data_IF_697364006459
#
_entry.id   IF_697364006459
#
_cell.length_a   1.000
_cell.length_b   1.000
_cell.length_c   1.000
_cell.angle_alpha   90.00
_cell.angle_beta   90.00
_cell.angle_gamma   90.00
#
_symmetry.space_group_name_H-M   'P 1'
#
loop_
_entity.id
_entity.type
_entity.pdbx_description
1 polymer ?
2 non-polymer ?
3 water ?
#
# COMPACT_ATOMS: atom_id res chain seq x y z
N UNK A 1 0.98 0.64 -17.65
CA UNK A 1 2.30 0.14 -18.07
C UNK A 1 2.40 -1.36 -17.79
N UNK A 2 3.22 -2.04 -18.57
CA UNK A 2 3.41 -3.45 -18.35
C UNK A 2 4.74 -3.42 -17.62
N UNK A 3 4.84 -4.22 -16.57
CA UNK A 3 6.03 -4.28 -15.73
C UNK A 3 6.52 -5.72 -15.65
N UNK A 4 7.79 -5.94 -16.01
CA UNK A 4 8.39 -7.27 -15.91
C UNK A 4 8.90 -7.40 -14.47
N UNK A 5 9.31 -8.61 -14.07
CA UNK A 5 9.71 -8.79 -12.67
C UNK A 5 11.18 -9.11 -12.40
N UNK A 6 12.04 -8.68 -13.33
CA UNK A 6 13.47 -8.87 -13.13
C UNK A 6 13.93 -8.04 -11.94
N UNK A 7 13.33 -6.89 -11.70
CA UNK A 7 13.68 -6.14 -10.53
C UNK A 7 12.39 -5.94 -9.71
N UNK A 8 12.52 -5.52 -8.45
CA UNK A 8 11.35 -5.30 -7.58
C UNK A 8 10.41 -4.33 -8.28
N UNK A 9 9.09 -4.61 -8.25
CA UNK A 9 8.15 -3.71 -8.92
C UNK A 9 7.81 -2.51 -8.06
N UNK A 10 8.76 -1.57 -7.95
CA UNK A 10 8.55 -0.36 -7.16
C UNK A 10 7.91 0.76 -7.98
N UNK A 11 6.98 1.48 -7.37
CA UNK A 11 6.34 2.60 -8.04
C UNK A 11 6.32 3.76 -7.07
N UNK A 12 6.09 4.95 -7.62
CA UNK A 12 6.01 6.15 -6.81
C UNK A 12 4.55 6.32 -6.38
N UNK A 13 4.32 6.66 -5.12
CA UNK A 13 2.95 6.88 -4.69
C UNK A 13 2.92 8.25 -4.01
N UNK A 14 1.76 8.88 -4.03
CA UNK A 14 1.62 10.14 -3.32
C UNK A 14 0.51 9.90 -2.33
N UNK A 15 0.76 10.14 -1.05
CA UNK A 15 -0.27 9.97 -0.05
C UNK A 15 -0.14 11.02 1.08
N UNK A 16 -1.25 11.64 1.46
CA UNK A 16 -1.16 12.63 2.53
C UNK A 16 -0.12 13.71 2.23
N UNK A 17 -0.05 14.14 0.98
CA UNK A 17 0.90 15.16 0.54
C UNK A 17 2.37 14.76 0.48
N UNK A 18 2.69 13.49 0.77
CA UNK A 18 4.07 13.00 0.72
C UNK A 18 4.31 12.04 -0.47
N UNK A 19 5.56 11.97 -0.94
CA UNK A 19 5.92 11.10 -2.06
C UNK A 19 6.75 9.96 -1.50
N UNK A 20 6.40 8.74 -1.86
CA UNK A 20 7.13 7.57 -1.35
C UNK A 20 7.22 6.55 -2.47
N UNK A 21 8.07 5.55 -2.27
CA UNK A 21 8.21 4.46 -3.20
C UNK A 21 7.48 3.28 -2.52
N UNK A 22 6.87 2.39 -3.30
CA UNK A 22 6.13 1.25 -2.73
C UNK A 22 6.17 0.11 -3.71
N UNK A 23 6.11 -1.08 -3.15
CA UNK A 23 6.15 -2.33 -3.90
C UNK A 23 4.75 -2.81 -4.33
N UNK A 24 4.52 -3.08 -5.62
CA UNK A 24 3.23 -3.62 -6.04
C UNK A 24 3.34 -5.10 -5.62
N UNK A 25 2.54 -5.47 -4.63
CA UNK A 25 2.66 -6.82 -4.06
C UNK A 25 1.40 -7.69 -4.16
N UNK A 26 1.38 -8.58 -5.14
CA UNK A 26 0.24 -9.48 -5.34
C UNK A 26 0.06 -10.48 -4.18
N UNK A 27 1.07 -10.66 -3.36
CA UNK A 27 0.90 -11.61 -2.27
C UNK A 27 0.40 -10.96 -0.99
N UNK A 28 0.01 -9.69 -1.05
CA UNK A 28 -0.45 -9.02 0.14
C UNK A 28 -1.90 -8.67 -0.05
N UNK A 29 -2.74 -9.09 0.89
CA UNK A 29 -4.14 -8.78 0.80
C UNK A 29 -4.36 -7.32 1.02
N UNK A 30 -3.57 -6.75 1.96
CA UNK A 30 -3.69 -5.36 2.38
C UNK A 30 -2.47 -4.47 2.10
N UNK A 31 -2.69 -3.17 2.18
CA UNK A 31 -1.64 -2.18 1.97
C UNK A 31 -1.03 -1.75 3.31
N UNK A 32 0.29 -1.79 3.44
CA UNK A 32 0.91 -1.37 4.68
C UNK A 32 2.04 -0.38 4.38
N UNK A 33 1.97 0.77 5.04
CA UNK A 33 2.96 1.80 4.86
C UNK A 33 3.67 2.06 6.17
N UNK A 34 4.90 2.55 6.08
CA UNK A 34 5.67 2.89 7.26
C UNK A 34 5.00 4.08 7.95
N UNK A 35 5.46 4.39 9.16
CA UNK A 35 4.89 5.47 9.95
C UNK A 35 4.65 6.78 9.21
N UNK A 36 3.50 7.39 9.46
CA UNK A 36 3.11 8.67 8.88
C UNK A 36 1.75 8.95 9.50
N UNK A 37 1.25 10.19 9.44
CA UNK A 37 -0.05 10.40 10.04
C UNK A 37 -1.09 10.58 8.95
N UNK A 38 -2.31 10.14 9.25
CA UNK A 38 -3.40 10.22 8.31
C UNK A 38 -4.70 10.74 8.94
N UNK A 39 -5.67 11.14 8.10
CA UNK A 39 -6.96 11.68 8.54
C UNK A 39 -8.03 10.64 8.89
N UNK A 40 -8.84 11.01 9.88
CA UNK A 40 -9.93 10.17 10.34
C UNK A 40 -9.53 9.36 11.55
N UNK A 41 -10.45 8.48 11.97
CA UNK A 41 -10.22 7.61 13.12
C UNK A 41 -9.40 6.40 12.66
N UNK A 42 -8.81 5.68 13.61
CA UNK A 42 -8.06 4.49 13.28
C UNK A 42 -8.25 3.42 14.35
N UNK A 43 -8.24 2.16 13.93
CA UNK A 43 -8.38 1.05 14.87
C UNK A 43 -7.23 0.06 14.82
N UNK A 44 -6.79 -0.42 16.00
CA UNK A 44 -5.70 -1.39 16.10
C UNK A 44 -6.03 -2.63 15.27
N UNK A 45 -5.01 -3.24 14.69
CA UNK A 45 -5.21 -4.43 13.88
C UNK A 45 -3.88 -5.18 13.81
N UNK A 46 -3.96 -6.50 13.68
CA UNK A 46 -2.78 -7.36 13.61
C UNK A 46 -2.72 -7.99 12.22
N UNK A 47 -1.51 -8.10 11.69
CA UNK A 47 -1.34 -8.68 10.36
C UNK A 47 -0.39 -9.86 10.37
N UNK A 48 -0.62 -10.82 9.49
CA UNK A 48 0.22 -12.01 9.44
C UNK A 48 1.22 -12.06 8.31
N UNK A 49 2.07 -13.09 8.32
CA UNK A 49 3.08 -13.24 7.28
C UNK A 49 4.13 -14.29 7.59
N UNK A 50 5.33 -14.12 7.05
CA UNK A 50 6.42 -15.07 7.30
C UNK A 50 7.32 -14.70 8.48
N UNK A 51 8.00 -13.56 8.37
CA UNK A 51 8.94 -13.13 9.40
C UNK A 51 8.40 -12.75 10.77
N UNK A 54 2.19 -8.10 12.63
CA UNK A 54 2.83 -7.06 13.43
C UNK A 54 1.75 -6.08 13.90
N UNK A 55 2.11 -5.17 14.79
CA UNK A 55 1.14 -4.21 15.32
C UNK A 55 0.93 -3.02 14.39
N UNK A 56 -0.26 -2.94 13.80
CA UNK A 56 -0.53 -1.83 12.89
C UNK A 56 -1.85 -1.11 13.17
N UNK A 57 -1.86 0.17 12.81
CA UNK A 57 -3.03 1.00 12.96
C UNK A 57 -3.68 0.94 11.59
N UNK A 58 -5.00 0.86 11.55
CA UNK A 58 -5.74 0.79 10.30
C UNK A 58 -6.51 2.09 10.07
N UNK A 59 -6.40 2.64 8.86
CA UNK A 59 -7.10 3.86 8.46
C UNK A 59 -7.93 3.51 7.29
N UNK A 60 -9.14 4.08 7.19
CA UNK A 60 -10.02 3.81 6.06
C UNK A 60 -10.26 5.02 5.20
N UNK A 61 -10.72 4.76 3.97
CA UNK A 61 -10.99 5.77 2.94
C UNK A 61 -9.81 6.74 2.73
N UNK A 62 -8.60 6.17 2.72
CA UNK A 62 -7.40 6.99 2.50
C UNK A 62 -7.08 7.08 1.00
N UNK A 63 -6.84 8.31 0.53
CA UNK A 63 -6.50 8.54 -0.86
C UNK A 63 -5.00 8.28 -1.18
N UNK A 64 -4.74 7.48 -2.19
CA UNK A 64 -3.36 7.19 -2.50
C UNK A 64 -3.25 7.27 -4.01
N UNK A 65 -2.21 7.92 -4.51
CA UNK A 65 -2.04 7.95 -5.94
C UNK A 65 -0.85 7.02 -6.16
N UNK A 66 -1.09 6.00 -6.98
CA UNK A 66 -0.08 4.98 -7.28
C UNK A 66 0.30 5.05 -8.72
N UNK A 67 1.55 5.41 -8.96
CA UNK A 67 2.07 5.54 -10.31
C UNK A 67 0.99 6.27 -11.16
N UNK A 68 0.43 7.36 -10.61
CA UNK A 68 -0.54 8.14 -11.35
C UNK A 68 -2.02 7.74 -11.36
N UNK A 69 -2.34 6.61 -10.76
CA UNK A 69 -3.72 6.17 -10.74
C UNK A 69 -4.21 6.40 -9.32
N UNK A 70 -5.29 7.16 -9.15
CA UNK A 70 -5.81 7.39 -7.80
C UNK A 70 -6.65 6.20 -7.33
N UNK A 71 -6.56 5.90 -6.04
CA UNK A 71 -7.37 4.83 -5.43
C UNK A 71 -7.68 5.29 -4.01
N UNK A 72 -8.78 4.81 -3.43
CA UNK A 72 -9.10 5.18 -2.04
C UNK A 72 -9.39 3.90 -1.30
N UNK A 73 -8.84 3.77 -0.12
CA UNK A 73 -9.10 2.56 0.62
C UNK A 73 -8.41 2.52 1.92
N UNK A 74 -8.42 1.32 2.46
CA UNK A 74 -7.82 1.07 3.73
C UNK A 74 -6.34 0.97 3.58
N UNK A 75 -5.66 1.63 4.49
CA UNK A 75 -4.23 1.65 4.50
C UNK A 75 -3.84 1.34 5.93
N UNK A 76 -2.87 0.45 6.11
CA UNK A 76 -2.37 0.07 7.41
C UNK A 76 -1.03 0.72 7.62
N UNK A 77 -0.82 1.29 8.80
CA UNK A 77 0.42 1.99 9.08
C UNK A 77 1.11 1.34 10.24
N UNK A 78 2.26 0.71 9.98
CA UNK A 78 2.98 0.05 11.04
C UNK A 78 4.48 0.05 10.84
N UNK A 79 5.21 -0.79 11.58
CA UNK A 79 6.67 -0.88 11.49
C UNK A 79 7.16 -1.81 10.39
N UNK A 80 6.72 -1.57 9.16
CA UNK A 80 7.10 -2.39 8.01
C UNK A 80 8.38 -1.87 7.38
N UNK A 81 9.28 -2.76 6.97
CA UNK A 81 10.54 -2.34 6.34
C UNK A 81 10.33 -1.86 4.88
N UNK A 82 9.09 -1.81 4.42
CA UNK A 82 8.85 -1.36 3.06
C UNK A 82 7.39 -1.03 2.88
N UNK A 83 7.11 -0.07 2.00
CA UNK A 83 5.74 0.33 1.76
C UNK A 83 5.22 -0.77 0.82
N UNK A 84 4.07 -1.34 1.14
CA UNK A 84 3.50 -2.45 0.34
C UNK A 84 2.13 -2.07 -0.19
N UNK A 85 1.92 -2.17 -1.49
CA UNK A 85 0.64 -1.83 -2.04
C UNK A 85 0.00 -3.21 -2.27
N UNK A 86 -1.03 -3.54 -1.49
CA UNK A 86 -1.68 -4.87 -1.65
C UNK A 86 -2.88 -4.92 -2.57
N UNK A 87 -3.50 -6.11 -2.67
CA UNK A 87 -4.63 -6.27 -3.57
C UNK A 87 -5.81 -5.35 -3.39
N UNK A 88 -6.11 -4.96 -2.16
CA UNK A 88 -7.23 -4.04 -1.97
C UNK A 88 -7.07 -2.77 -2.81
N UNK A 89 -5.83 -2.32 -3.08
CA UNK A 89 -5.66 -1.13 -3.93
C UNK A 89 -5.27 -1.54 -5.37
N UNK A 90 -4.58 -2.68 -5.52
CA UNK A 90 -4.17 -3.09 -6.88
C UNK A 90 -5.43 -3.29 -7.78
N UNK A 91 -6.48 -3.89 -7.24
CA UNK A 91 -7.70 -4.06 -8.02
C UNK A 91 -8.27 -2.70 -8.37
N UNK A 92 -8.08 -1.68 -7.52
CA UNK A 92 -8.62 -0.36 -7.89
C UNK A 92 -7.93 0.28 -9.06
N UNK A 93 -6.66 -0.04 -9.28
CA UNK A 93 -6.02 0.57 -10.41
C UNK A 93 -6.06 -0.31 -11.64
N UNK A 94 -6.79 -1.42 -11.56
CA UNK A 94 -6.93 -2.31 -12.70
C UNK A 94 -5.70 -3.15 -12.96
N UNK A 95 -4.98 -3.50 -11.90
CA UNK A 95 -3.78 -4.28 -12.07
C UNK A 95 -4.05 -5.79 -12.20
N UNK A 96 -3.38 -6.45 -13.16
CA UNK A 96 -3.54 -7.88 -13.36
C UNK A 96 -2.17 -8.54 -13.55
N UNK A 97 -2.10 -9.84 -13.29
CA UNK A 97 -0.90 -10.63 -13.52
C UNK A 97 -1.16 -11.33 -14.84
N UNK A 98 -0.12 -11.48 -15.64
CA UNK A 98 -0.26 -12.10 -16.93
C UNK A 98 0.96 -12.97 -17.22
N UNK A 99 0.73 -14.19 -17.71
CA UNK A 99 1.83 -15.03 -18.13
C UNK A 99 1.30 -16.08 -19.09
X LIG B 1 -3.02 -10.97 6.47
X LIG B 1 -2.26 -10.56 7.41
X LIG B 1 -4.54 -10.73 6.58
X LIG B 1 -5.14 -10.57 7.85
X LIG B 1 -5.30 -11.80 8.71
X LIG B 1 -4.73 -11.78 10.04
X LIG B 1 -4.86 -12.93 10.91
X LIG B 1 -5.55 -14.11 10.43
X LIG B 1 -6.11 -14.13 9.07
X LIG B 1 -6.00 -12.96 8.18
X LIG B 1 -2.71 -11.63 5.38
X LIG B 1 -1.48 -11.94 5.12
X LIG B 1 -0.75 -10.97 4.15
X LIG B 1 -1.32 -10.65 3.06
X LIG B 1 -1.72 -13.33 4.66
X LIG B 1 0.46 -10.64 4.59
X LIG B 1 1.45 -9.81 3.88
X LIG B 1 2.74 -10.64 3.71
X LIG B 1 3.43 -10.79 4.66
X LIG B 1 1.64 -8.45 4.60
X LIG B 1 0.28 -7.76 4.67
X LIG B 1 2.64 -7.60 3.87
X LIG B 1 4.37 -11.22 0.55
X LIG B 1 3.38 -11.11 -0.41
X LIG B 1 4.03 -11.93 1.86
X LIG B 1 2.96 -11.12 2.49
X LIG B 1 4.05 -13.40 1.82
X LIG B 1 3.18 -14.22 2.67
X LIG B 1 1.85 -14.68 2.20
X LIG B 1 3.75 -14.50 3.93
X LIG B 1 0.98 -15.49 3.03
X LIG B 1 2.86 -15.30 4.74
X LIG B 1 1.54 -15.78 4.31
#
# INVERSE_FOLDING_TARGET
>A
PQITLWKRPLVTIKIGGQLKEALLDTGADDTVLEEMNLPGRWKPKIIGGIGGLIKVRQYDQILIEICGHKAIGTVLVGPTPANIIGRNLLTQIGCTLNF
>B hetero
1 3TL C31 O8 O9 CA C C13 C14 C15 C16 C17 N4 C18 C19 O4 C20 N2 C10 C11 O2 C12 CG2 CG1 C2 O1 C1 N1 C3 C4 C5 C9 C6 C8 C7
#
